data_IF_873217357640
#
_entry.id   IF_873217357640
#
_cell.length_a   1.000
_cell.length_b   1.000
_cell.length_c   1.000
_cell.angle_alpha   90.00
_cell.angle_beta   90.00
_cell.angle_gamma   90.00
#
_symmetry.space_group_name_H-M   'P 1'
#
loop_
_entity.id
_entity.type
_entity.pdbx_description
1 polymer ?
#
# COMPACT_ATOMS: atom_id res chain seq x y z
N UNK A 1 -25.50 2.29 5.33
CA UNK A 1 -25.13 2.27 3.73
C UNK A 1 -25.37 1.38 2.90
N UNK A 2 -25.29 1.61 1.83
CA UNK A 2 -26.15 0.53 0.92
C UNK A 2 -25.06 0.26 0.11
N UNK A 3 -24.75 -1.38 -0.02
CA UNK A 3 -24.25 -1.94 -0.98
C UNK A 3 -24.58 -2.79 -2.02
N UNK A 4 -23.95 -2.46 -3.42
CA UNK A 4 -24.55 -3.24 -4.50
C UNK A 4 -23.12 -4.23 -4.84
N UNK A 5 -23.49 -5.48 -5.29
CA UNK A 5 -22.82 -6.22 -5.51
C UNK A 5 -23.11 -6.34 -7.46
N UNK A 6 -21.92 -6.21 -8.26
CA UNK A 6 -22.25 -6.37 -9.74
C UNK A 6 -21.44 -7.53 -10.05
N UNK A 7 -21.76 -8.68 -10.75
CA UNK A 7 -20.44 -9.69 -11.33
C UNK A 7 -20.87 -9.28 -13.00
N UNK A 8 -19.39 -9.45 -13.33
CA UNK A 8 -19.28 -9.20 -14.84
C UNK A 8 -18.28 -10.19 -14.94
N UNK A 9 -18.45 -10.22 -17.01
CA UNK A 9 -17.23 -10.82 -17.44
C UNK A 9 -15.44 -10.49 -16.82
N UNK A 10 -14.67 -11.46 -16.93
CA UNK A 10 -13.21 -11.28 -16.28
C UNK A 10 -12.70 -9.94 -17.48
N UNK A 11 -12.78 -10.20 -18.55
CA UNK A 11 -12.56 -9.62 -20.09
C UNK A 11 -12.99 -7.79 -19.84
N UNK A 12 -14.29 -7.61 -19.24
CA UNK A 12 -14.75 -6.73 -18.63
C UNK A 12 -14.87 -5.90 -17.41
N UNK A 13 -14.02 -6.16 -16.78
CA UNK A 13 -13.68 -6.14 -15.25
C UNK A 13 -12.66 -5.05 -15.42
N UNK A 14 -11.39 -4.64 -15.98
CA UNK A 14 -10.45 -3.41 -15.53
C UNK A 14 -11.59 -2.53 -16.11
N UNK A 15 -12.44 -2.54 -17.59
CA UNK A 15 -13.04 -1.18 -18.11
C UNK A 15 -13.93 -1.05 -17.36
N UNK A 16 -14.79 -1.97 -16.71
CA UNK A 16 -15.53 -1.34 -15.93
C UNK A 16 -15.55 -0.60 -14.40
N UNK A 17 -14.14 -0.88 -13.82
CA UNK A 17 -13.16 -0.30 -12.88
C UNK A 17 -12.60 0.84 -12.93
N UNK A 18 -12.34 1.16 -14.35
CA UNK A 18 -12.11 2.36 -14.70
C UNK A 18 -13.42 3.25 -14.94
N UNK A 19 -14.24 2.88 -15.51
CA UNK A 19 -15.85 4.14 -15.56
C UNK A 19 -15.91 4.07 -14.47
N UNK A 20 -16.45 3.14 -13.17
CA UNK A 20 -16.29 3.20 -11.81
C UNK A 20 -15.10 4.39 -11.67
N UNK A 21 -14.27 4.12 -11.40
CA UNK A 21 -13.62 5.62 -10.72
C UNK A 21 -13.94 6.51 -11.34
N UNK A 22 -14.44 6.91 -12.70
CA UNK A 22 -14.21 8.21 -12.98
C UNK A 22 -15.77 8.91 -12.65
N UNK A 23 -16.78 8.08 -11.71
CA UNK A 23 -18.08 8.65 -11.36
C UNK A 23 -17.70 9.50 -10.16
N UNK A 24 -18.14 10.62 -9.95
CA UNK A 24 -17.85 11.73 -9.19
C UNK A 24 -18.58 11.09 -7.48
N UNK A 25 -19.99 10.80 -7.65
CA UNK A 25 -20.52 10.30 -6.99
C UNK A 25 -19.99 8.70 -6.29
N UNK A 26 -18.94 7.82 -6.73
CA UNK A 26 -18.04 6.73 -6.10
C UNK A 26 -17.38 7.47 -5.30
N UNK A 27 -17.86 7.11 -3.74
CA UNK A 27 -16.97 7.24 -2.61
C UNK A 27 -16.41 6.32 -2.36
N UNK A 28 -15.97 4.88 -2.45
CA UNK A 28 -14.99 4.02 -2.55
C UNK A 28 -15.24 2.72 -2.93
N UNK A 29 -14.47 2.00 -3.99
CA UNK A 29 -14.51 0.95 -4.78
C UNK A 29 -13.61 0.19 -3.45
N UNK A 30 -14.26 -1.50 -3.86
CA UNK A 30 -13.29 -2.20 -2.86
C UNK A 30 -12.93 -3.36 -4.23
N UNK A 31 -11.77 -3.50 -4.73
CA UNK A 31 -11.21 -4.34 -5.62
C UNK A 31 -9.83 -5.14 -4.51
N UNK A 32 -9.78 -6.39 -5.25
CA UNK A 32 -8.89 -7.44 -4.27
C UNK A 32 -7.32 -6.90 -4.82
N UNK A 33 -7.37 -5.82 -5.63
CA UNK A 33 -5.86 -5.03 -6.24
C UNK A 33 -5.52 -4.30 -5.57
N UNK A 34 -6.79 -3.77 -4.75
CA UNK A 34 -6.77 -2.00 -3.92
C UNK A 34 -5.71 -2.16 -3.03
N UNK A 35 -6.26 -3.46 -2.05
CA UNK A 35 -5.61 -3.87 -0.72
C UNK A 35 -4.08 -4.08 -0.84
N UNK A 36 -3.44 -4.34 -2.16
CA UNK A 36 -1.96 -4.65 -2.91
C UNK A 36 -1.09 -3.75 -3.08
N UNK A 37 -2.02 -2.75 -3.46
CA UNK A 37 -1.45 -1.68 -3.96
C UNK A 37 -1.13 -0.39 -2.64
N UNK A 38 -2.48 -0.63 -1.64
CA UNK A 38 -2.17 0.23 -0.17
C UNK A 38 -1.16 -0.50 0.51
N UNK A 39 -0.97 -1.93 0.36
CA UNK A 39 -0.07 -2.71 1.49
C UNK A 39 1.58 -2.24 0.82
N UNK A 40 1.82 -2.33 -0.44
CA UNK A 40 3.01 -1.52 -1.04
C UNK A 40 3.58 0.00 -0.41
N UNK A 41 2.06 0.85 -0.37
CA UNK A 41 2.16 2.16 -0.36
C UNK A 41 2.27 1.77 1.33
N UNK A 42 2.09 1.65 2.45
CA UNK A 42 2.10 1.06 3.56
C UNK A 42 3.74 0.74 3.98
N UNK A 43 4.31 -0.32 3.48
CA UNK A 43 5.50 -0.71 3.30
C UNK A 43 6.29 -0.07 2.75
N UNK A 44 6.33 0.67 1.49
CA UNK A 44 7.50 1.84 1.30
C UNK A 44 7.32 3.17 2.00
N UNK A 45 5.92 3.42 3.02
CA UNK A 45 6.02 4.60 4.05
C UNK A 45 6.43 3.89 5.33
N UNK A 46 6.47 3.02 5.85
CA UNK A 46 7.70 2.26 7.00
C UNK A 46 8.70 1.84 6.59
N UNK A 47 9.39 1.88 5.55
CA UNK A 47 10.50 1.45 5.05
C UNK A 47 11.24 3.24 5.48
N UNK A 48 10.66 3.94 4.65
CA UNK A 48 11.07 5.87 4.91
C UNK A 48 10.71 6.17 5.91
N UNK A 49 10.01 5.48 7.22
CA UNK A 49 10.42 6.07 8.71
C UNK A 49 11.35 5.64 9.12
N UNK A 50 11.88 4.55 8.77
CA UNK A 50 13.17 3.64 9.79
C UNK A 50 14.12 4.38 9.18
N UNK A 51 14.51 5.11 7.52
CA UNK A 51 15.47 6.12 7.49
C UNK A 51 15.58 7.10 7.62
N UNK A 52 14.19 7.70 8.30
CA UNK A 52 14.09 9.20 8.75
C UNK A 52 14.37 9.32 10.20
N UNK A 53 13.95 7.62 11.29
CA UNK A 53 14.47 7.71 12.42
C UNK A 53 15.87 7.32 12.69
N UNK A 54 16.72 6.42 11.40
CA UNK A 54 17.87 6.56 11.41
C UNK A 54 18.86 7.68 11.52
N UNK A 55 18.64 8.88 10.57
CA UNK A 55 19.01 9.49 10.36
C UNK A 55 18.57 10.56 11.58
N UNK A 56 17.87 10.54 12.14
CA UNK A 56 17.58 11.72 13.28
C UNK A 56 18.16 10.91 14.62
N UNK A 57 19.26 10.13 14.83
CA UNK A 57 20.30 9.96 15.85
C UNK A 57 19.21 9.23 16.90
N UNK A 58 18.02 9.17 17.18
CA UNK A 58 17.54 8.46 18.04
C UNK A 58 17.43 7.32 18.63
N UNK A 59 18.00 6.60 17.72
CA UNK A 59 18.60 4.63 18.00
C UNK A 59 19.74 4.76 18.37
N UNK A 60 19.63 4.00 19.88
CA UNK A 60 21.21 3.51 20.38
C UNK A 60 21.68 2.81 19.58
N UNK A 61 23.17 2.94 19.07
CA UNK A 61 23.61 2.20 17.86
C UNK A 61 24.71 1.00 18.48
N UNK A 62 23.79 -0.44 18.22
CA UNK A 62 25.63 -1.24 17.37
C UNK A 62 25.73 -0.59 15.90
N UNK A 63 27.14 -0.35 15.96
CA UNK A 63 27.73 0.05 14.23
C UNK A 63 27.89 -0.96 13.40
N UNK A 64 27.32 -0.67 12.31
CA UNK A 64 27.22 -1.66 10.97
C UNK A 64 28.29 -2.88 10.68
N UNK A 65 29.24 -2.64 11.61
CA UNK A 65 30.86 -3.22 11.43
C UNK A 65 30.76 -4.49 12.59
N UNK A 66 30.17 -3.66 13.59
CA UNK A 66 29.70 -5.21 14.78
C UNK A 66 28.39 -6.23 14.31
N UNK A 67 27.33 -5.32 13.85
CA UNK A 67 26.51 -6.49 13.05
C UNK A 67 27.03 -7.44 12.37
N UNK A 68 27.78 -7.12 10.77
CA UNK A 68 28.62 -7.96 9.95
C UNK A 68 29.29 -8.88 11.01
N UNK A 69 29.69 -8.62 12.39
CA UNK A 69 31.07 -9.04 12.77
C UNK A 69 29.60 -10.03 13.61
N UNK A 70 28.40 -10.65 13.77
CA UNK A 70 27.43 -11.32 14.20
C UNK A 70 27.32 -12.41 13.48
N UNK A 71 27.20 -12.42 12.31
CA UNK A 71 26.81 -13.43 11.31
C UNK A 71 28.23 -14.72 10.70
#
# INVERSE_FOLDING_TARGET
MRKVTIFTTDKKYDHFIELAKNLHYVKKIETDEESEKEEVIENVKAGLKEVALFKKDKLKTTSAKDFLNEL
#
